data_IF_818301283013
#
_entry.id   IF_818301283013
#
_cell.length_a   1.000
_cell.length_b   1.000
_cell.length_c   1.000
_cell.angle_alpha   90.00
_cell.angle_beta   90.00
_cell.angle_gamma   90.00
#
_symmetry.space_group_name_H-M   'P 1'
#
loop_
_entity.id
_entity.type
_entity.pdbx_description
1 polymer ?
#
# COMPACT_ATOMS: atom_id res chain seq x y z
N UNK A 1 5.60 16.85 -22.08
CA UNK A 1 4.47 16.61 -21.62
C UNK A 1 4.24 15.50 -20.19
N UNK A 2 4.14 16.31 -19.25
CA UNK A 2 4.02 15.61 -17.67
C UNK A 2 3.52 14.78 -17.66
N UNK A 3 3.44 13.75 -17.79
CA UNK A 3 2.36 12.84 -17.75
C UNK A 3 1.32 13.32 -16.01
N UNK A 4 0.05 13.19 -16.40
CA UNK A 4 -0.48 13.06 -15.09
C UNK A 4 -1.03 11.63 -14.56
N UNK A 5 0.53 11.59 -13.49
CA UNK A 5 0.09 10.21 -12.62
C UNK A 5 -1.21 10.45 -12.27
N UNK A 6 -2.06 9.38 -12.44
CA UNK A 6 -3.04 8.89 -11.97
C UNK A 6 -3.27 9.57 -10.54
N UNK A 7 -4.68 9.65 -10.03
CA UNK A 7 -4.28 10.02 -8.39
C UNK A 7 -4.41 8.78 -7.72
N UNK A 8 -3.44 8.65 -6.80
CA UNK A 8 -3.43 7.74 -5.81
C UNK A 8 -4.76 7.01 -5.18
N UNK A 9 -4.99 6.17 -4.98
CA UNK A 9 -6.24 5.31 -4.07
C UNK A 9 -5.91 4.89 -2.87
N UNK A 10 -6.64 4.61 -2.00
CA UNK A 10 -6.64 4.15 -0.91
C UNK A 10 -6.94 2.44 -0.86
N UNK A 11 -6.50 2.03 -0.10
CA UNK A 11 -6.18 0.18 0.11
C UNK A 11 -6.30 0.23 1.31
N UNK A 12 -7.45 -1.14 1.71
CA UNK A 12 -7.60 -1.55 3.07
C UNK A 12 -6.20 -2.56 3.46
N UNK A 13 -5.24 -2.01 4.17
CA UNK A 13 -3.88 -2.86 4.50
C UNK A 13 -4.07 -3.48 5.79
N UNK A 14 -3.37 -4.81 6.48
CA UNK A 14 -3.25 -5.23 7.54
C UNK A 14 -1.97 -4.80 8.32
N UNK A 15 -2.25 -4.05 9.64
CA UNK A 15 -0.94 -4.42 10.33
C UNK A 15 -0.64 -5.55 10.88
N UNK A 16 1.11 -5.79 10.31
CA UNK A 16 1.47 -7.32 11.01
C UNK A 16 1.61 -7.39 12.25
N UNK A 17 1.59 -6.40 13.38
CA UNK A 17 1.72 -6.71 14.66
C UNK A 17 0.64 -6.73 15.19
N UNK A 18 -0.67 -5.93 15.47
CA UNK A 18 -2.24 -6.13 15.84
C UNK A 18 -3.52 -6.41 15.02
N UNK A 19 -2.82 -7.07 13.75
CA UNK A 19 -4.11 -7.08 12.39
C UNK A 19 -5.00 -6.39 12.36
N UNK A 20 -4.93 -5.24 12.87
CA UNK A 20 -5.41 -4.12 12.65
C UNK A 20 -5.53 -3.60 11.33
N UNK A 21 -7.19 -3.14 10.98
CA UNK A 21 -6.89 -2.33 9.98
C UNK A 21 -6.43 -1.18 9.55
N UNK A 22 -5.61 -0.52 8.40
CA UNK A 22 -4.89 0.51 8.12
C UNK A 22 -5.22 0.87 6.57
N UNK A 23 -4.60 2.21 6.33
CA UNK A 23 -5.05 2.51 4.86
C UNK A 23 -3.72 2.84 4.34
N UNK A 24 -3.52 2.48 3.31
CA UNK A 24 -2.45 2.31 2.39
C UNK A 24 -2.67 3.64 1.15
N UNK A 25 -1.79 4.38 0.66
CA UNK A 25 -1.83 5.05 0.02
C UNK A 25 -1.15 4.42 -1.68
N UNK A 26 -1.67 3.93 -2.80
CA UNK A 26 -0.58 3.53 -3.30
C UNK A 26 -1.31 3.43 -4.86
N UNK A 27 -1.04 3.56 -6.19
CA UNK A 27 -1.00 4.11 -7.37
C UNK A 27 -2.40 4.01 -7.81
N UNK A 28 -3.07 4.35 -8.36
CA UNK A 28 -4.35 4.05 -9.17
C UNK A 28 -4.19 2.98 -9.74
N UNK A 29 -5.06 1.62 -9.93
CA UNK A 29 -4.25 0.51 -10.99
C UNK A 29 -3.44 -0.49 -10.59
N UNK A 30 -2.96 -0.63 -9.14
CA UNK A 30 -2.40 -1.66 -7.97
C UNK A 30 -3.28 -2.10 -7.31
N UNK A 31 -3.20 -3.24 -6.73
CA UNK A 31 -3.53 -3.74 -5.65
C UNK A 31 -2.86 -4.27 -4.30
N UNK A 32 -3.00 -4.49 -3.31
CA UNK A 32 -1.74 -4.56 -2.15
C UNK A 32 -1.51 -6.23 -2.03
N UNK A 33 -0.42 -6.56 -1.99
CA UNK A 33 0.36 -7.79 -2.00
C UNK A 33 1.16 -8.26 -0.33
N UNK A 34 1.14 -9.50 -0.25
CA UNK A 34 1.82 -9.85 0.79
C UNK A 34 3.27 -10.05 0.90
N UNK A 35 4.08 -10.66 -0.54
CA UNK A 35 5.36 -10.92 -0.65
C UNK A 35 6.20 -9.47 -1.61
N UNK A 36 7.18 -9.33 -0.88
CA UNK A 36 8.36 -8.11 -1.13
C UNK A 36 8.85 -8.69 -2.83
N UNK A 37 8.79 -9.65 -2.93
CA UNK A 37 10.07 -10.27 -4.02
C UNK A 37 9.29 -9.82 -5.58
N UNK A 38 7.71 -9.79 -5.22
CA UNK A 38 6.77 -10.36 -6.52
C UNK A 38 5.97 -8.61 -6.38
N UNK A 39 7.04 -7.57 -6.04
CA UNK A 39 6.78 -5.79 -5.69
C UNK A 39 6.65 -5.52 -6.89
N UNK A 40 5.80 -5.00 -7.58
CA UNK A 40 6.26 -3.33 -8.26
C UNK A 40 6.85 -2.07 -7.73
N UNK A 41 6.18 -2.33 -6.32
CA UNK A 41 6.22 -0.92 -5.74
C UNK A 41 5.83 -1.21 -4.11
N UNK A 42 6.15 -0.52 -3.32
CA UNK A 42 6.05 -0.11 -1.58
C UNK A 42 5.38 1.47 -1.26
N UNK A 43 4.77 1.18 -0.55
CA UNK A 43 3.79 2.49 0.40
C UNK A 43 3.96 2.61 1.44
N UNK A 44 4.53 3.43 2.66
CA UNK A 44 4.09 3.36 3.66
C UNK A 44 2.74 3.37 4.38
N UNK A 45 2.39 3.10 5.49
CA UNK A 45 1.43 2.82 5.89
C UNK A 45 1.97 2.83 7.59
N UNK A 46 0.82 3.61 8.42
CA UNK A 46 0.57 4.01 9.90
C UNK A 46 -0.36 3.13 10.53
N UNK A 47 -0.06 2.38 11.28
CA UNK A 47 -1.12 1.90 11.78
C UNK A 47 -1.94 2.69 12.99
N UNK A 48 -3.12 2.70 13.14
CA UNK A 48 -3.91 4.09 13.63
C UNK A 48 -3.63 3.23 15.21
N UNK A 49 -3.90 2.28 15.88
CA UNK A 49 -3.65 0.98 16.62
C UNK A 49 -3.12 1.04 17.70
N UNK A 50 -1.60 0.60 17.25
CA UNK A 50 -0.41 0.53 17.61
C UNK A 50 0.25 2.11 17.10
N UNK A 51 0.00 2.50 16.52
CA UNK A 51 1.18 3.87 16.18
C UNK A 51 2.34 3.44 15.26
N UNK A 52 2.89 2.27 14.99
CA UNK A 52 3.53 1.61 14.24
C UNK A 52 3.57 1.91 12.59
N UNK A 53 4.48 2.14 11.76
CA UNK A 53 4.92 2.50 10.99
C UNK A 53 5.47 1.55 9.79
N UNK A 54 4.27 0.70 8.54
CA UNK A 54 4.91 -0.79 8.09
C UNK A 54 4.89 -0.30 6.61
N UNK A 55 5.46 -1.64 5.93
CA UNK A 55 5.61 -1.00 4.26
C UNK A 55 4.75 -2.29 3.84
N UNK A 56 3.71 -1.19 3.25
CA UNK A 56 2.89 -2.03 2.18
C UNK A 56 3.14 -2.24 0.66
N UNK A 57 3.11 -3.72 0.12
CA UNK A 57 3.50 -3.71 -1.14
C UNK A 57 2.21 -3.78 -1.97
N UNK A 58 2.37 -3.33 -3.47
CA UNK A 58 1.80 -3.70 -4.40
C UNK A 58 2.31 -4.00 -5.87
N UNK A 59 1.02 -4.17 -6.49
CA UNK A 59 1.66 -4.81 -7.84
C UNK A 59 0.26 -4.01 -8.99
N UNK A 60 0.70 -3.11 -9.73
CA UNK A 60 -0.24 -2.93 -10.99
C UNK A 60 -0.84 -4.20 -11.67
N UNK A 61 -2.07 -3.91 -11.77
CA UNK A 61 -2.87 -4.51 -12.96
C UNK A 61 -2.25 -4.49 -14.12
N UNK A 62 -2.08 -5.65 -14.78
CA UNK A 62 -1.31 -5.72 -16.42
C UNK A 62 -2.91 -5.46 -17.04
#
# INVERSE_FOLDING_TARGET
MWGMSKPPTGQSARCPEFNAEAMAIIPQNSFLIKSEENADGKAWVNCRECGERFLAFFQFKE
#
